data_IF_935568825939
#
_entry.id   IF_935568825939
#
_cell.length_a   1.000
_cell.length_b   1.000
_cell.length_c   1.000
_cell.angle_alpha   90.00
_cell.angle_beta   90.00
_cell.angle_gamma   90.00
#
_symmetry.space_group_name_H-M   'P 1'
#
loop_
_entity.id
_entity.type
_entity.pdbx_description
1 polymer ?
#
# COMPACT_ATOMS: atom_id res chain seq x y z
N UNK A 1 -16.35 0.69 -25.31
CA UNK A 1 -16.65 0.21 -24.06
C UNK A 1 -16.12 -1.09 -23.99
N UNK A 2 -14.69 -1.11 -23.86
CA UNK A 2 -13.84 -2.18 -23.66
C UNK A 2 -14.26 -2.77 -21.75
N UNK A 3 -14.87 -3.76 -21.83
CA UNK A 3 -14.75 -4.59 -20.27
C UNK A 3 -13.54 -5.00 -19.82
N UNK A 4 -13.24 -4.06 -18.53
CA UNK A 4 -11.78 -4.44 -18.06
C UNK A 4 -12.02 -5.82 -17.68
N UNK A 5 -11.33 -6.51 -17.73
CA UNK A 5 -11.05 -7.90 -17.75
C UNK A 5 -10.44 -8.14 -16.36
N UNK A 6 -10.28 -8.52 -15.28
CA UNK A 6 -9.76 -8.22 -14.15
C UNK A 6 -9.25 -9.89 -14.65
N UNK A 7 -7.79 -9.85 -14.79
CA UNK A 7 -7.12 -11.04 -14.87
C UNK A 7 -6.54 -10.91 -13.64
N UNK A 8 -7.49 -12.08 -12.56
CA UNK A 8 -7.40 -12.18 -11.15
C UNK A 8 -5.83 -12.59 -11.29
N UNK A 9 -4.82 -11.64 -10.30
CA UNK A 9 -3.47 -11.99 -9.95
C UNK A 9 -3.00 -13.32 -9.78
N UNK A 10 -2.34 -14.27 -10.30
CA UNK A 10 -2.64 -15.88 -10.15
C UNK A 10 -1.43 -15.37 -8.96
N UNK A 11 -0.81 -14.57 -8.33
CA UNK A 11 0.08 -14.73 -6.92
C UNK A 11 -0.29 -13.68 -6.14
N UNK A 12 -1.50 -13.51 -5.97
CA UNK A 12 -1.70 -13.14 -5.00
C UNK A 12 -2.63 -13.57 -4.19
N UNK A 13 -2.33 -14.11 -2.91
CA UNK A 13 -2.92 -15.03 -2.00
C UNK A 13 -4.19 -14.67 -1.07
N UNK A 14 -5.14 -13.78 -1.41
CA UNK A 14 -6.52 -13.52 -0.64
C UNK A 14 -7.16 -12.99 -2.38
N UNK A 15 -8.12 -12.99 -2.23
CA UNK A 15 -8.73 -12.10 -3.45
C UNK A 15 -8.39 -10.71 -2.98
N UNK A 16 -8.51 -10.40 -4.56
CA UNK A 16 -8.43 -8.18 -4.51
C UNK A 16 -9.64 -8.06 -3.65
N UNK A 17 -9.69 -6.87 -2.97
CA UNK A 17 -10.52 -6.35 -2.40
C UNK A 17 -11.57 -5.62 -3.24
N UNK A 18 -12.78 -5.54 -2.63
CA UNK A 18 -13.49 -4.14 -3.89
C UNK A 18 -12.77 -2.71 -3.98
N UNK A 19 -13.03 -2.37 -5.39
CA UNK A 19 -11.91 -1.08 -5.78
C UNK A 19 -12.76 -0.01 -4.52
N UNK A 20 -12.26 0.72 -4.01
CA UNK A 20 -12.28 1.72 -3.32
C UNK A 20 -13.28 2.90 -3.84
N UNK A 21 -14.41 3.11 -3.12
CA UNK A 21 -14.99 4.86 -3.17
C UNK A 21 -14.10 5.66 -3.90
N UNK A 22 -14.12 6.05 -5.32
CA UNK A 22 -12.73 6.75 -5.60
C UNK A 22 -13.75 8.75 -5.00
N UNK A 23 -14.60 8.94 -4.58
CA UNK A 23 -15.05 10.13 -4.22
C UNK A 23 -14.91 10.42 -2.54
N UNK A 24 -14.58 9.94 -1.78
CA UNK A 24 -14.05 9.34 -0.23
C UNK A 24 -13.00 8.91 -0.13
N UNK A 25 -12.08 10.25 -0.49
CA UNK A 25 -10.47 9.71 -0.16
C UNK A 25 -9.77 9.65 0.64
N UNK A 26 -10.66 9.84 2.13
CA UNK A 26 -10.38 8.75 3.62
C UNK A 26 -10.39 7.51 3.39
N UNK A 27 -11.90 7.31 3.06
CA UNK A 27 -12.57 6.13 2.56
C UNK A 27 -11.43 4.88 2.29
N UNK A 28 -11.51 5.71 0.93
CA UNK A 28 -10.44 4.91 0.21
C UNK A 28 -8.80 4.82 0.33
N UNK A 29 -7.94 5.66 0.91
CA UNK A 29 -6.59 5.48 1.38
C UNK A 29 -6.91 4.49 2.19
N UNK A 30 -8.08 4.30 3.62
CA UNK A 30 -8.38 3.47 4.27
C UNK A 30 -8.24 1.89 3.77
N UNK A 31 -8.71 2.08 2.85
CA UNK A 31 -9.45 0.02 1.99
C UNK A 31 -7.92 0.24 1.48
N UNK A 32 -7.24 0.93 0.66
CA UNK A 32 -5.93 0.70 0.47
C UNK A 32 -5.05 0.13 1.65
N UNK A 33 -5.09 1.01 2.37
CA UNK A 33 -4.02 0.46 3.40
C UNK A 33 -4.24 -0.38 4.04
N UNK A 34 -5.54 -0.94 4.42
CA UNK A 34 -6.06 -2.45 4.76
C UNK A 34 -5.60 -3.86 4.19
N UNK A 35 -5.55 -2.98 2.56
CA UNK A 35 -5.37 -4.20 1.78
C UNK A 35 -3.98 -4.81 1.13
N UNK A 36 -3.12 -3.31 1.63
CA UNK A 36 -1.82 -3.60 2.05
C UNK A 36 -1.08 -3.88 2.98
N UNK A 37 -1.82 -3.93 3.75
CA UNK A 37 -1.95 -4.50 5.47
C UNK A 37 -1.62 -5.92 5.57
N UNK A 38 -3.17 -6.74 4.84
CA UNK A 38 -3.26 -7.44 4.72
C UNK A 38 -2.35 -8.72 3.48
N UNK A 39 -1.90 -7.97 2.98
CA UNK A 39 -0.66 -8.31 1.57
C UNK A 39 0.52 -8.53 2.45
N UNK A 40 1.11 -7.59 3.52
CA UNK A 40 2.34 -7.43 4.23
C UNK A 40 2.01 -8.56 5.43
N UNK A 41 1.59 -8.93 6.21
CA UNK A 41 1.18 -9.76 6.98
C UNK A 41 0.71 -11.27 7.00
N UNK A 42 0.52 -11.16 5.19
CA UNK A 42 0.46 -13.05 4.87
C UNK A 42 1.60 -13.65 5.07
N UNK A 43 1.35 -15.04 5.66
CA UNK A 43 2.41 -15.90 5.99
C UNK A 43 3.24 -16.03 4.71
N UNK A 44 2.57 -16.55 3.23
CA UNK A 44 3.25 -16.80 2.11
C UNK A 44 4.02 -15.44 2.18
N UNK A 45 3.48 -14.34 1.86
CA UNK A 45 4.52 -13.13 1.13
C UNK A 45 5.77 -12.89 2.43
N UNK A 46 5.28 -13.06 3.66
CA UNK A 46 6.52 -13.11 5.15
C UNK A 46 7.51 -13.51 4.19
N UNK A 47 7.00 -15.09 4.17
CA UNK A 47 8.08 -16.06 3.77
C UNK A 47 8.86 -15.97 2.39
N UNK A 48 8.26 -15.29 1.21
CA UNK A 48 9.13 -15.37 0.26
C UNK A 48 9.54 -13.61 0.35
N UNK A 49 9.33 -12.90 1.32
CA UNK A 49 10.21 -11.99 1.65
C UNK A 49 11.24 -12.16 1.97
N UNK A 50 11.61 -12.67 3.19
CA UNK A 50 12.48 -13.73 3.88
C UNK A 50 13.39 -14.10 3.41
N UNK A 51 12.92 -14.84 2.26
CA UNK A 51 14.10 -15.52 0.80
C UNK A 51 14.83 -14.70 0.24
N UNK A 52 13.84 -13.79 -0.10
CA UNK A 52 14.00 -12.52 -0.99
C UNK A 52 15.52 -11.65 -0.59
N UNK A 53 15.27 -11.83 1.04
CA UNK A 53 16.16 -10.68 1.42
C UNK A 53 17.18 -11.43 2.02
N UNK A 54 17.45 -12.69 2.19
CA UNK A 54 18.09 -13.68 2.39
C UNK A 54 19.26 -13.56 1.41
N UNK A 55 18.80 -13.55 -0.10
CA UNK A 55 19.62 -14.15 -1.48
C UNK A 55 20.07 -12.49 -1.98
N UNK A 56 19.77 -11.38 -1.77
CA UNK A 56 19.47 -10.68 -2.67
C UNK A 56 20.93 -9.68 -2.86
N UNK A 57 22.14 -10.16 -1.81
CA UNK A 57 23.36 -10.14 -2.19
C UNK A 57 23.72 -10.83 -3.61
N UNK A 58 23.02 -11.66 -3.60
CA UNK A 58 23.46 -12.97 -4.24
C UNK A 58 22.39 -13.10 -5.85
N UNK A 59 21.54 -12.35 -5.78
CA UNK A 59 20.55 -12.67 -7.20
C UNK A 59 19.77 -11.40 -6.91
N UNK A 60 20.02 -10.27 -6.94
CA UNK A 60 19.68 -8.94 -6.61
C UNK A 60 18.32 -8.48 -7.52
N UNK A 61 18.43 -9.16 -8.89
CA UNK A 61 17.32 -9.16 -9.89
C UNK A 61 16.09 -9.99 -9.38
N UNK A 62 16.06 -10.57 -8.84
CA UNK A 62 14.77 -11.75 -8.34
C UNK A 62 14.32 -10.84 -7.02
N UNK A 63 15.40 -10.64 -5.94
CA UNK A 63 14.85 -9.20 -4.98
C UNK A 63 14.14 -8.54 -5.31
N UNK A 64 14.78 -7.25 -6.40
CA UNK A 64 13.62 -6.45 -7.35
C UNK A 64 13.12 -6.78 -7.84
N UNK A 65 12.44 -8.30 -8.56
CA UNK A 65 11.42 -8.58 -8.78
C UNK A 65 9.98 -8.81 -7.96
N UNK A 66 10.28 -9.38 -6.88
CA UNK A 66 9.22 -9.73 -5.56
C UNK A 66 9.24 -8.23 -5.22
N UNK A 67 10.22 -7.70 -4.63
CA UNK A 67 9.67 -6.25 -4.49
C UNK A 67 8.76 -5.34 -5.11
N UNK A 68 9.03 -4.94 -6.99
CA UNK A 68 8.68 -4.26 -7.44
C UNK A 68 6.80 -4.89 -7.36
N UNK A 69 6.84 -6.24 -8.19
CA UNK A 69 5.14 -6.77 -8.50
C UNK A 69 4.72 -6.66 -7.15
N UNK A 70 4.73 -6.98 -6.09
CA UNK A 70 3.89 -6.52 -4.96
C UNK A 70 3.44 -4.97 -4.79
N UNK A 71 4.37 -4.13 -5.34
CA UNK A 71 4.14 -2.60 -5.00
C UNK A 71 3.54 -1.76 -6.27
N UNK A 72 3.64 -2.09 -6.68
CA UNK A 72 3.01 -1.44 -8.32
C UNK A 72 1.94 -1.10 -8.47
N UNK A 73 1.05 -1.83 -8.18
CA UNK A 73 -0.72 -1.45 -8.67
C UNK A 73 -0.95 -0.85 -7.77
N UNK A 74 -1.03 -1.64 -6.48
CA UNK A 74 -1.18 -0.26 -5.30
C UNK A 74 -1.06 0.97 -5.18
N UNK A 75 0.51 1.24 -5.41
CA UNK A 75 0.86 2.99 -6.02
C UNK A 75 0.04 3.67 -7.13
N UNK A 76 0.40 3.06 -8.01
CA UNK A 76 -0.84 3.53 -9.16
C UNK A 76 -2.22 3.92 -8.80
N UNK A 77 -2.74 3.17 -8.06
CA UNK A 77 -4.04 3.33 -7.53
C UNK A 77 -4.06 4.59 -6.48
N UNK A 78 -3.20 4.86 -5.66
CA UNK A 78 -2.81 6.06 -4.32
C UNK A 78 -2.34 7.12 -5.67
N UNK A 79 -1.61 7.24 -6.52
CA UNK A 79 -1.52 8.03 -7.18
C UNK A 79 -2.60 9.11 -8.36
N UNK A 80 -3.15 7.94 -8.51
CA UNK A 80 -4.53 8.11 -9.60
C UNK A 80 -6.13 8.80 -8.52
N UNK A 81 -6.03 8.74 -7.44
CA UNK A 81 -6.58 9.17 -6.00
C UNK A 81 -5.96 10.70 -6.02
N UNK A 82 -5.03 10.59 -5.35
CA UNK A 82 -4.25 12.04 -5.41
C UNK A 82 -4.85 12.91 -6.26
N UNK A 83 -4.25 12.20 -7.52
CA UNK A 83 -4.50 13.06 -9.03
C UNK A 83 -6.04 13.72 -9.19
N UNK A 84 -7.32 12.90 -8.64
CA UNK A 84 -8.14 12.97 -8.59
C UNK A 84 -8.80 14.28 -7.58
N UNK A 85 -8.24 13.98 -6.67
CA UNK A 85 -8.65 14.89 -5.38
C UNK A 85 -7.68 16.26 -5.25
N UNK A 86 -6.48 16.35 -6.35
CA UNK A 86 -6.39 17.11 -6.12
C UNK A 86 -6.82 18.23 -7.09
N UNK A 87 -7.42 17.49 -8.51
CA UNK A 87 -7.76 18.25 -9.60
C UNK A 87 -9.01 18.82 -9.35
N UNK A 88 -9.94 18.36 -7.70
CA UNK A 88 -10.85 18.93 -7.75
C UNK A 88 -10.45 20.56 -6.26
N UNK A 89 -9.38 20.46 -6.16
CA UNK A 89 -8.58 21.47 -4.70
C UNK A 89 -9.30 21.18 -3.60
N UNK A 90 -9.35 19.61 -3.31
CA UNK A 90 -9.63 19.16 -2.02
C UNK A 90 -8.77 19.02 -1.22
N UNK A 91 -7.47 18.65 -2.37
CA UNK A 91 -5.87 18.52 -1.73
C UNK A 91 -4.96 19.51 -2.10
N UNK A 92 -3.94 19.31 -1.66
CA UNK A 92 -2.83 20.17 -2.28
C UNK A 92 -1.60 19.08 -1.90
N UNK A 93 -1.05 19.36 -3.26
CA UNK A 93 0.38 17.97 -3.46
C UNK A 93 1.34 18.87 -3.96
N UNK A 94 2.25 18.80 -2.82
CA UNK A 94 3.59 19.62 -2.75
C UNK A 94 4.64 18.61 -3.52
N UNK A 95 4.77 17.48 -3.70
CA UNK A 95 6.04 16.85 -4.44
C UNK A 95 5.09 15.72 -5.62
N UNK A 96 5.56 14.74 -6.04
CA UNK A 96 5.04 13.71 -7.43
C UNK A 96 3.82 13.28 -6.37
N UNK A 97 2.94 12.92 -7.08
CA UNK A 97 1.81 11.86 -6.56
C UNK A 97 2.31 10.28 -6.25
N UNK A 98 3.18 10.09 -6.98
CA UNK A 98 3.89 8.39 -6.64
C UNK A 98 4.80 8.37 -6.11
N UNK A 99 5.70 9.67 -5.43
CA UNK A 99 6.57 9.62 -4.47
C UNK A 99 5.26 9.18 -2.87
N UNK A 100 4.61 10.55 -3.37
CA UNK A 100 3.50 10.16 -2.43
C UNK A 100 3.04 8.74 -1.62
N UNK A 101 2.35 8.34 -3.16
CA UNK A 101 2.07 7.03 -3.19
C UNK A 101 2.97 6.23 -2.26
N UNK A 102 4.44 6.36 -2.36
CA UNK A 102 5.26 5.39 -1.94
C UNK A 102 5.58 5.45 -0.74
N UNK A 103 5.94 6.92 -0.06
CA UNK A 103 5.45 6.98 1.44
C UNK A 103 4.33 6.34 2.15
N UNK A 104 2.87 6.77 1.44
CA UNK A 104 2.06 6.39 1.96
C UNK A 104 1.98 4.87 2.23
N UNK A 105 2.36 3.65 1.21
CA UNK A 105 2.51 2.57 1.60
C UNK A 105 3.55 1.66 2.31
N UNK A 106 4.52 3.06 2.30
CA UNK A 106 5.81 2.60 3.00
C UNK A 106 5.32 2.84 4.82
N UNK A 107 4.62 3.94 4.96
CA UNK A 107 4.07 4.44 6.28
C UNK A 107 2.87 2.97 6.23
N UNK A 108 2.46 2.62 5.97
CA UNK A 108 1.44 2.17 6.18
C UNK A 108 1.62 0.20 6.56
N UNK A 109 2.25 -0.10 5.42
CA UNK A 109 2.58 -0.95 5.68
C UNK A 109 4.68 -1.91 5.82
N UNK A 110 4.98 -0.93 5.45
CA UNK A 110 6.56 -1.19 6.04
C UNK A 110 6.88 -1.47 6.93
N UNK A 111 6.50 -0.86 8.19
CA UNK A 111 7.15 -1.61 9.64
C UNK A 111 6.16 -2.49 9.78
N UNK A 112 4.81 -2.84 9.70
CA UNK A 112 4.18 -4.35 9.74
C UNK A 112 5.09 -5.20 9.17
N UNK A 113 5.11 -5.40 7.92
CA UNK A 113 6.18 -6.83 7.27
C UNK A 113 7.50 -6.80 8.16
N UNK A 114 8.16 -5.97 8.32
CA UNK A 114 9.37 -5.49 8.93
C UNK A 114 9.53 -6.94 10.36
N UNK A 115 8.32 -6.40 11.20
CA UNK A 115 7.66 -6.61 11.94
C UNK A 115 7.58 -8.28 11.89
N UNK A 116 6.66 -8.88 11.14
CA UNK A 116 6.07 -10.08 10.68
C UNK A 116 7.18 -11.14 10.00
N UNK A 117 8.88 -10.15 9.81
CA UNK A 117 9.78 -11.14 9.38
C UNK A 117 10.28 -11.16 10.33
N UNK A 118 10.25 -11.05 11.36
CA UNK A 118 10.90 -11.19 12.55
C UNK A 118 9.72 -12.53 13.37
N UNK A 119 8.76 -12.60 13.24
CA UNK A 119 7.65 -13.48 13.89
C UNK A 119 7.19 -12.82 14.66
N UNK A 120 6.85 -11.07 14.64
CA UNK A 120 6.28 -10.62 15.21
C UNK A 120 4.84 -10.18 14.62
N UNK A 121 3.91 -9.61 15.34
CA UNK A 121 2.64 -9.76 14.50
C UNK A 121 1.67 -8.63 16.04
N UNK A 122 1.35 -7.46 15.69
CA UNK A 122 0.59 -7.02 16.30
C UNK A 122 -0.93 -7.34 16.57
N UNK A 123 -1.60 -7.72 17.31
CA UNK A 123 -3.19 -7.62 17.71
C UNK A 123 -3.95 -6.55 17.35
N UNK A 124 -4.96 -7.24 16.92
CA UNK A 124 -5.99 -6.55 15.73
C UNK A 124 -5.83 -4.99 16.13
N UNK A 125 -6.40 -4.75 17.44
CA UNK A 125 -6.85 -3.32 18.06
C UNK A 125 -5.89 -2.48 17.33
N UNK A 126 -4.69 -2.79 17.94
CA UNK A 126 -2.89 -1.91 17.92
C UNK A 126 -2.85 -1.67 16.70
N UNK A 127 -3.13 -2.88 15.33
CA UNK A 127 -3.01 -2.65 14.11
C UNK A 127 -3.73 -1.84 13.74
N UNK A 128 -4.75 -1.47 13.88
CA UNK A 128 -5.70 -0.72 13.81
C UNK A 128 -5.77 0.53 14.01
N UNK A 129 -5.38 0.79 15.25
CA UNK A 129 -4.60 2.36 15.53
C UNK A 129 -3.86 2.52 14.69
N UNK A 130 -2.23 1.69 14.63
CA UNK A 130 -1.32 1.85 14.08
C UNK A 130 -1.61 2.77 12.21
N UNK A 131 -2.78 1.84 11.51
CA UNK A 131 -3.23 1.92 10.29
C UNK A 131 -3.64 3.27 10.37
N UNK A 132 -4.78 3.56 11.24
CA UNK A 132 -6.07 4.88 11.05
C UNK A 132 -4.82 6.34 11.54
N UNK A 133 -3.81 5.97 12.21
CA UNK A 133 -2.80 6.41 12.44
C UNK A 133 -1.88 7.05 11.70
N UNK A 134 -1.35 6.36 10.70
CA UNK A 134 -0.93 6.76 9.50
C UNK A 134 -1.91 7.51 8.36
N UNK A 135 -2.86 6.64 8.19
CA UNK A 135 -4.02 7.36 6.72
C UNK A 135 -4.55 9.15 7.80
N UNK A 136 -4.36 8.68 8.97
CA UNK A 136 -4.58 10.58 8.89
C UNK A 136 -3.74 11.31 9.16
N UNK A 137 -2.31 10.78 9.06
CA UNK A 137 -0.86 11.28 9.08
C UNK A 137 -0.65 12.13 8.01
N UNK A 138 -1.30 10.88 6.80
CA UNK A 138 -0.69 11.31 5.49
C UNK A 138 -1.78 12.37 4.55
N UNK A 139 -3.41 12.05 5.04
CA UNK A 139 -3.84 13.21 5.33
C UNK A 139 -3.79 14.50 5.47
N UNK A 140 -3.41 14.90 7.08
CA UNK A 140 -3.11 16.01 7.06
C UNK A 140 -1.54 16.86 6.89
N UNK A 141 -0.85 16.15 5.84
CA UNK A 141 0.07 16.77 5.12
C UNK A 141 -0.41 17.25 3.83
N UNK A 142 -1.36 16.68 3.25
CA UNK A 142 -2.34 17.08 2.30
C UNK A 142 -2.95 18.30 2.06
N UNK A 143 -3.66 18.60 3.60
CA UNK A 143 -4.79 19.47 3.63
C UNK A 143 -3.94 20.49 2.99
N UNK A 144 -5.04 21.46 2.35
CA UNK A 144 -4.63 22.82 1.94
C UNK A 144 -4.13 23.54 3.02
N UNK A 145 -3.19 24.32 2.60
CA UNK A 145 -2.60 25.21 3.54
C UNK A 145 -3.61 26.08 4.61
N UNK A 146 -3.37 25.79 5.70
CA UNK A 146 -4.54 26.87 6.59
C UNK A 146 -4.00 28.24 6.14
#
# INVERSE_FOLDING_TARGET
MISSRTVGRTDWPLPEPPEPDPDNLEGALTAIADAALRRALDPSMVRLGQIAIAHASRFPEIARQVHGAGFWPRRQLVGDLLHRHAATGAIVLDDDPDILAEHFLGMVSGAPARLASFGIVRDADEQERHTRAAVRLFLRSLAPGR
#
